data_IF_686433756703
#
_entry.id   IF_686433756703
#
_cell.length_a   1.000
_cell.length_b   1.000
_cell.length_c   1.000
_cell.angle_alpha   90.00
_cell.angle_beta   90.00
_cell.angle_gamma   90.00
#
_symmetry.space_group_name_H-M   'P 1'
#
loop_
_entity.id
_entity.type
_entity.pdbx_description
1 polymer ?
#
# COMPACT_ATOMS: atom_id res chain seq x y z
N UNK A 1 55.26 -10.81 -49.85
CA UNK A 1 54.14 -10.97 -48.82
C UNK A 1 52.87 -11.77 -49.94
N UNK A 2 52.33 -12.55 -50.24
CA UNK A 2 51.99 -13.46 -51.13
C UNK A 2 50.22 -12.39 -50.84
N UNK A 3 49.60 -12.33 -51.96
CA UNK A 3 48.19 -12.40 -52.00
C UNK A 3 47.11 -12.44 -51.31
N UNK A 4 47.08 -13.82 -50.81
CA UNK A 4 46.40 -14.18 -49.69
C UNK A 4 46.81 -13.98 -48.23
N UNK A 5 47.54 -13.66 -47.50
CA UNK A 5 48.12 -12.60 -46.84
C UNK A 5 47.45 -11.32 -46.49
N UNK A 6 47.24 -10.87 -47.52
CA UNK A 6 46.79 -9.19 -47.44
C UNK A 6 44.84 -9.63 -47.71
N UNK A 7 44.38 -10.62 -48.36
CA UNK A 7 42.93 -11.12 -48.20
C UNK A 7 42.44 -11.32 -46.61
N UNK A 8 43.24 -12.27 -46.00
CA UNK A 8 43.25 -12.22 -44.53
C UNK A 8 43.40 -11.56 -44.20
N UNK A 9 44.07 -10.29 -43.75
CA UNK A 9 44.28 -8.97 -43.05
C UNK A 9 43.20 -7.75 -43.47
N UNK A 10 42.41 -7.93 -44.49
CA UNK A 10 41.07 -7.05 -45.11
C UNK A 10 39.91 -7.78 -44.99
N UNK A 11 39.94 -8.77 -44.58
CA UNK A 11 38.73 -9.44 -43.82
C UNK A 11 38.76 -9.39 -42.22
N UNK A 12 40.07 -9.22 -41.67
CA UNK A 12 39.86 -9.29 -40.49
C UNK A 12 39.70 -7.92 -40.06
N UNK A 13 40.36 -6.60 -40.98
CA UNK A 13 39.53 -5.71 -40.53
C UNK A 13 38.60 -5.03 -40.62
N UNK A 14 37.75 -5.95 -41.66
CA UNK A 14 36.45 -5.41 -42.03
C UNK A 14 35.41 -6.40 -41.13
N UNK A 15 35.73 -8.00 -40.51
CA UNK A 15 35.14 -8.21 -39.03
C UNK A 15 35.31 -7.28 -37.97
N UNK A 16 36.49 -6.49 -37.58
CA UNK A 16 36.34 -5.53 -36.49
C UNK A 16 35.84 -4.41 -36.54
N UNK A 17 35.43 -4.11 -38.12
CA UNK A 17 34.89 -2.66 -38.12
C UNK A 17 33.41 -3.00 -38.09
N UNK A 18 33.03 -3.87 -38.48
CA UNK A 18 31.63 -4.40 -38.94
C UNK A 18 31.31 -4.63 -37.01
N UNK A 19 32.13 -5.35 -35.73
CA UNK A 19 31.88 -5.92 -34.76
C UNK A 19 32.13 -4.57 -33.75
N UNK A 20 32.86 -3.27 -33.78
CA UNK A 20 32.78 -2.23 -33.51
C UNK A 20 31.77 -1.05 -33.38
N UNK A 21 31.02 -1.14 -34.95
CA UNK A 21 29.73 -0.52 -35.59
C UNK A 21 28.00 -0.80 -34.74
N UNK A 22 28.60 -2.67 -34.89
CA UNK A 22 27.28 -3.06 -34.19
C UNK A 22 27.24 -3.40 -32.37
N UNK A 23 28.22 -3.23 -32.04
CA UNK A 23 28.91 -3.06 -30.58
C UNK A 23 28.12 -1.73 -30.09
N UNK A 24 28.59 -0.61 -31.00
CA UNK A 24 28.39 1.03 -30.59
C UNK A 24 26.51 1.38 -30.78
N UNK A 25 26.57 0.02 -31.93
CA UNK A 25 24.36 0.56 -32.05
C UNK A 25 23.90 -0.73 -31.18
N UNK A 26 24.08 -1.17 -30.29
CA UNK A 26 23.49 -2.24 -28.90
C UNK A 26 23.95 -1.18 -27.54
N UNK A 27 22.58 -0.57 -27.47
CA UNK A 27 22.64 -0.02 -26.24
C UNK A 27 22.98 -1.09 -25.10
N UNK A 28 24.37 -0.65 -24.37
CA UNK A 28 24.35 -1.31 -22.92
C UNK A 28 23.51 -2.10 -22.24
N UNK A 29 23.43 -3.00 -21.99
CA UNK A 29 22.56 -4.00 -20.99
C UNK A 29 21.58 -2.71 -19.89
N UNK A 30 20.50 -2.11 -19.93
CA UNK A 30 19.96 -1.19 -19.18
C UNK A 30 19.77 -2.09 -17.73
N UNK A 31 20.95 -1.54 -16.56
CA UNK A 31 20.66 -2.00 -15.53
C UNK A 31 19.79 -1.42 -14.39
N UNK A 32 19.21 -0.55 -15.31
CA UNK A 32 18.18 0.18 -14.79
C UNK A 32 16.70 -0.56 -14.38
N UNK A 33 16.62 -1.81 -14.70
CA UNK A 33 15.62 -2.97 -14.51
C UNK A 33 15.44 -3.47 -13.19
N UNK A 34 16.50 -3.46 -12.27
CA UNK A 34 16.06 -4.08 -10.80
C UNK A 34 15.59 -3.08 -10.40
N UNK A 35 15.53 -1.60 -10.74
CA UNK A 35 14.92 -0.52 -9.63
C UNK A 35 13.63 -0.44 -10.05
N UNK A 36 13.10 -0.08 -11.54
CA UNK A 36 12.31 -0.38 -12.25
C UNK A 36 11.45 -1.61 -11.51
N UNK A 37 11.48 -3.05 -11.68
CA UNK A 37 10.89 -3.65 -11.03
C UNK A 37 10.45 -4.25 -9.78
N UNK A 38 11.15 -3.25 -8.68
CA UNK A 38 11.22 -3.45 -6.92
C UNK A 38 10.26 -2.22 -7.32
N UNK A 39 10.36 -0.93 -7.69
CA UNK A 39 9.68 0.22 -8.21
C UNK A 39 7.88 -0.57 -7.36
N UNK A 40 7.50 -1.29 -8.48
CA UNK A 40 6.09 -1.41 -8.75
C UNK A 40 5.33 -2.23 -7.38
N UNK A 41 5.93 -3.37 -6.68
CA UNK A 41 5.81 -3.77 -5.42
C UNK A 41 5.80 -3.08 -4.07
N UNK A 42 6.49 -2.47 -4.41
CA UNK A 42 6.75 -1.32 -3.04
C UNK A 42 6.02 -0.32 -3.29
N UNK A 43 5.86 0.08 -4.44
CA UNK A 43 4.33 0.93 -4.68
C UNK A 43 2.94 0.94 -3.93
N UNK A 44 2.50 -0.40 -4.94
CA UNK A 44 1.37 -0.99 -4.02
C UNK A 44 1.44 -1.35 -2.53
N UNK A 45 2.67 -1.38 -1.87
CA UNK A 45 3.03 -1.64 -0.66
C UNK A 45 2.62 -0.42 0.22
N UNK A 46 3.34 0.39 -0.14
CA UNK A 46 3.01 1.95 0.02
C UNK A 46 1.84 2.31 -0.03
N UNK A 47 0.52 2.20 -0.93
CA UNK A 47 -0.62 2.39 -1.82
C UNK A 47 -1.74 1.73 -0.33
N UNK A 48 -1.17 0.72 -0.11
CA UNK A 48 -1.70 -0.29 1.21
C UNK A 48 -1.68 0.32 2.43
N UNK A 49 -0.42 0.95 2.65
CA UNK A 49 0.28 1.47 4.19
C UNK A 49 -0.61 2.93 4.37
N UNK A 50 -0.81 3.41 3.08
CA UNK A 50 -0.83 4.85 3.09
C UNK A 50 -2.48 5.02 3.39
N UNK A 51 -3.36 3.78 2.36
CA UNK A 51 -4.94 3.71 3.05
C UNK A 51 -5.16 2.88 4.66
N UNK A 52 -3.90 2.03 5.16
CA UNK A 52 -4.44 1.50 5.88
C UNK A 52 -3.96 2.97 7.31
N UNK A 53 -2.79 4.00 7.38
CA UNK A 53 -2.53 5.20 7.38
C UNK A 53 -3.99 5.85 8.37
N UNK A 54 -4.89 6.04 6.94
CA UNK A 54 -6.38 7.30 7.14
C UNK A 54 -6.88 6.75 7.85
N UNK A 55 -7.30 5.52 8.19
CA UNK A 55 -8.16 4.72 9.13
C UNK A 55 -7.89 5.06 10.54
N UNK A 56 -6.65 4.81 10.49
CA UNK A 56 -5.75 5.57 12.27
C UNK A 56 -5.98 6.85 12.40
N UNK A 57 -5.80 8.05 11.56
CA UNK A 57 -6.00 9.39 11.45
C UNK A 57 -7.40 9.05 11.94
N UNK A 58 -8.18 8.84 10.92
CA UNK A 58 -9.64 8.89 10.84
C UNK A 58 -10.16 8.36 12.44
N UNK A 59 -10.18 7.37 13.01
CA UNK A 59 -10.25 7.02 14.68
C UNK A 59 -9.82 7.83 15.40
N UNK A 60 -8.42 7.96 15.50
CA UNK A 60 -8.06 9.27 15.69
C UNK A 60 -8.52 10.68 16.14
N UNK A 61 -9.29 11.05 14.72
CA UNK A 61 -9.63 12.69 14.40
C UNK A 61 -11.57 12.03 15.38
N UNK A 62 -12.18 10.72 14.70
CA UNK A 62 -12.92 11.05 15.70
C UNK A 62 -13.01 10.80 17.37
N UNK A 63 -12.33 10.40 17.64
CA UNK A 63 -12.12 9.52 19.39
C UNK A 63 -11.58 11.33 19.86
N UNK A 64 -10.98 12.35 19.06
CA UNK A 64 -10.90 13.69 19.73
C UNK A 64 -11.74 14.22 19.79
N UNK A 65 -12.77 14.03 18.61
CA UNK A 65 -14.28 15.25 18.41
C UNK A 65 -15.58 14.80 19.10
N UNK A 66 -15.18 13.85 19.75
CA UNK A 66 -16.88 12.72 20.32
C UNK A 66 -16.28 11.99 21.68
N UNK A 67 -14.89 11.65 21.76
CA UNK A 67 -14.76 10.65 22.63
C UNK A 67 -14.85 9.32 22.72
N UNK A 68 -15.28 8.95 23.83
CA UNK A 68 -16.00 7.11 23.48
C UNK A 68 -16.78 6.85 23.54
N UNK A 69 -17.51 6.03 22.53
CA UNK A 69 -19.16 6.18 21.97
C UNK A 69 -19.98 5.25 23.41
N UNK A 70 -20.76 5.80 23.52
CA UNK A 70 -22.29 5.26 24.09
C UNK A 70 -22.94 3.38 23.25
N UNK A 71 -22.22 2.93 24.60
CA UNK A 71 -23.09 0.93 23.94
C UNK A 71 -24.58 1.29 23.30
N UNK A 72 -24.56 0.39 22.27
CA UNK A 72 -26.41 0.86 21.88
C UNK A 72 -27.11 1.83 20.93
N UNK A 73 -25.97 3.09 20.82
CA UNK A 73 -26.53 3.83 19.92
C UNK A 73 -25.80 3.85 18.44
N UNK A 74 -26.12 2.58 18.01
CA UNK A 74 -25.60 1.76 16.95
C UNK A 74 -26.51 2.12 16.05
N UNK A 75 -26.28 3.52 15.40
CA UNK A 75 -26.45 3.25 13.21
C UNK A 75 -26.07 4.76 12.65
N UNK A 76 -25.45 5.49 13.66
CA UNK A 76 -24.90 6.69 12.69
C UNK A 76 -23.41 7.19 12.95
N UNK A 77 -22.61 6.14 14.11
CA UNK A 77 -20.96 6.73 14.60
C UNK A 77 -20.23 5.69 12.65
N UNK A 78 -21.02 4.49 12.36
CA UNK A 78 -20.37 3.26 11.29
C UNK A 78 -20.38 4.25 10.31
N UNK A 79 -21.52 4.53 9.78
CA UNK A 79 -21.56 5.30 8.96
C UNK A 79 -20.76 6.31 8.58
N UNK A 80 -20.43 7.62 9.46
CA UNK A 80 -19.71 8.64 10.01
C UNK A 80 -17.98 7.68 9.80
N UNK A 81 -18.13 6.66 9.91
CA UNK A 81 -16.31 6.17 10.13
C UNK A 81 -16.07 5.94 8.72
N UNK A 82 -17.26 5.19 8.07
CA UNK A 82 -17.43 4.91 6.18
C UNK A 82 -17.13 5.99 5.66
N UNK A 83 -18.29 7.19 5.94
CA UNK A 83 -18.04 8.28 5.15
C UNK A 83 -16.69 8.88 5.32
N UNK A 84 -16.11 9.24 6.39
CA UNK A 84 -14.63 9.42 6.45
C UNK A 84 -13.85 8.59 5.91
N UNK A 85 -13.70 7.77 6.23
CA UNK A 85 -13.08 6.63 5.73
C UNK A 85 -12.69 7.08 3.81
N UNK A 86 -14.10 6.52 3.47
CA UNK A 86 -14.41 6.64 1.67
C UNK A 86 -13.89 8.44 1.49
N UNK A 87 -14.40 9.58 2.09
CA UNK A 87 -13.64 10.90 2.21
C UNK A 87 -12.22 11.09 1.77
N UNK A 88 -11.47 10.03 3.11
CA UNK A 88 -10.33 10.12 2.81
C UNK A 88 -9.55 9.52 2.15
N UNK A 89 -10.49 8.45 1.48
CA UNK A 89 -9.58 7.78 0.29
C UNK A 89 -9.90 8.52 -1.30
N UNK A 90 -10.81 9.32 -1.44
CA UNK A 90 -11.29 10.23 -1.96
C UNK A 90 -10.21 11.71 -2.28
N UNK A 91 -9.65 11.86 -1.52
CA UNK A 91 -8.85 13.09 -0.89
C UNK A 91 -7.61 12.19 -1.35
N UNK A 92 -6.98 11.38 -1.00
CA UNK A 92 -5.79 10.93 -2.02
C UNK A 92 -6.03 10.28 -3.15
N UNK A 93 -7.20 9.55 -3.60
CA UNK A 93 -7.25 9.85 -5.11
C UNK A 93 -7.37 10.83 -5.74
N UNK A 94 -7.29 11.96 -5.26
CA UNK A 94 -7.05 13.36 -5.80
C UNK A 94 -5.53 13.96 -5.73
N UNK A 95 -4.75 13.41 -4.88
CA UNK A 95 -3.37 14.14 -4.97
C UNK A 95 -2.69 12.97 -5.81
N UNK A 96 -2.72 11.67 -6.43
CA UNK A 96 -2.63 10.73 -7.44
C UNK A 96 -2.98 10.79 -8.37
N UNK A 97 -3.16 11.50 -9.14
CA UNK A 97 -3.79 11.86 -10.58
C UNK A 97 -3.42 11.21 -12.00
N UNK A 98 -1.88 11.07 -11.90
CA UNK A 98 -1.12 10.13 -12.93
C UNK A 98 -0.84 9.11 -13.10
N UNK A 99 -0.71 7.82 -11.96
CA UNK A 99 -0.72 6.66 -11.61
C UNK A 99 -1.70 5.44 -11.20
N UNK A 100 -2.68 6.27 -10.98
CA UNK A 100 -4.18 6.46 -10.29
C UNK A 100 -4.60 4.68 -10.43
N UNK A 101 -4.68 4.19 -11.76
CA UNK A 101 -5.49 2.90 -11.16
C UNK A 101 -5.47 1.99 -11.21
N UNK A 102 -3.74 1.30 -10.69
CA UNK A 102 -3.64 0.27 -10.25
C UNK A 102 -3.22 0.59 -8.59
N UNK A 103 -2.80 0.91 -8.22
CA UNK A 103 -2.62 1.60 -6.68
C UNK A 103 -4.00 2.03 -5.96
N UNK A 104 -4.86 2.78 -6.54
CA UNK A 104 -6.44 3.01 -6.28
C UNK A 104 -7.00 1.61 -5.14
N UNK A 105 -6.68 0.66 -6.21
CA UNK A 105 -7.49 -0.73 -5.31
C UNK A 105 -6.77 -1.21 -4.45
N UNK A 106 -5.44 -1.05 -4.33
CA UNK A 106 -4.44 -1.58 -2.88
C UNK A 106 -5.19 -0.13 -1.77
N UNK A 107 -5.10 0.99 -2.37
CA UNK A 107 -4.98 1.60 -0.77
C UNK A 107 -6.35 1.39 -0.68
N UNK A 108 -7.21 1.10 -1.38
CA UNK A 108 -9.22 0.39 -0.87
C UNK A 108 -9.06 -0.51 -0.42
N UNK A 109 -8.25 -1.60 -1.01
CA UNK A 109 -7.90 -2.64 -0.07
C UNK A 109 -7.10 -2.81 1.42
N UNK A 110 -6.50 -1.78 1.68
CA UNK A 110 -5.57 -1.30 3.25
C UNK A 110 -6.73 -0.88 3.92
N UNK A 111 -7.67 0.18 3.30
CA UNK A 111 -9.01 0.99 3.98
C UNK A 111 -9.83 0.09 4.62
N UNK A 112 -10.42 -1.01 3.49
CA UNK A 112 -10.99 -2.19 4.13
C UNK A 112 -10.64 -2.99 4.77
N UNK A 113 -9.76 -3.71 4.60
CA UNK A 113 -9.26 -4.70 5.70
C UNK A 113 -8.85 -4.01 7.30
N UNK A 114 -8.35 -2.67 6.96
CA UNK A 114 -8.30 -1.88 8.45
C UNK A 114 -9.46 -1.29 9.26
N UNK A 115 -10.02 -1.28 8.57
CA UNK A 115 -11.45 -1.19 9.10
C UNK A 115 -12.11 -2.36 9.32
N UNK A 116 -12.31 -3.60 8.89
CA UNK A 116 -12.64 -4.05 9.68
C UNK A 116 -11.93 -5.41 10.44
N UNK A 117 -10.47 -4.70 10.80
CA UNK A 117 -9.70 -5.36 11.33
C UNK A 117 -9.16 -4.85 12.42
N UNK A 118 -9.13 -3.58 12.81
CA UNK A 118 -8.42 -2.76 13.54
C UNK A 118 -8.69 -2.84 15.30
N UNK A 119 -9.69 -3.38 15.33
CA UNK A 119 -9.79 -4.11 16.80
C UNK A 119 -8.98 -4.93 17.03
N UNK A 120 -9.14 -5.84 16.10
CA UNK A 120 -7.54 -7.31 16.46
C UNK A 120 -6.26 -6.35 16.55
N UNK A 121 -5.82 -5.44 16.23
CA UNK A 121 -4.45 -4.43 17.21
C UNK A 121 -5.37 -3.96 18.18
N UNK A 122 -5.98 -3.82 18.43
CA UNK A 122 -6.43 -2.87 20.24
C UNK A 122 -6.53 -4.48 21.15
N UNK A 123 -7.16 -5.53 20.70
CA UNK A 123 -6.90 -6.77 21.10
C UNK A 123 -5.58 -7.01 21.49
N UNK A 124 -4.51 -6.88 20.25
CA UNK A 124 -3.09 -7.61 20.50
C UNK A 124 -2.08 -6.75 21.09
N UNK A 125 -2.89 -5.60 21.29
CA UNK A 125 -1.72 -4.50 21.95
C UNK A 125 -2.59 -3.43 22.77
N UNK A 126 -3.62 -3.80 23.83
CA UNK A 126 -4.53 -2.28 24.56
C UNK A 126 -3.83 -1.61 24.91
N UNK A 127 -2.37 -1.73 25.99
CA UNK A 127 -1.39 -1.05 26.66
C UNK A 127 -0.85 0.40 25.50
N UNK A 128 -0.91 0.07 24.47
CA UNK A 128 -0.71 1.15 23.34
C UNK A 128 -1.83 2.27 22.95
N UNK A 129 -2.97 1.36 22.82
CA UNK A 129 -3.78 2.11 22.40
C UNK A 129 -4.70 2.80 23.42
N UNK A 130 -4.48 2.17 24.56
CA UNK A 130 -4.78 3.15 25.77
C UNK A 130 -3.98 4.54 25.83
N UNK A 131 -3.09 4.57 25.89
CA UNK A 131 -2.27 5.72 25.68
C UNK A 131 -2.28 6.28 24.51
N UNK A 132 -2.92 6.23 23.66
CA UNK A 132 -3.35 7.36 22.43
C UNK A 132 -4.80 7.30 22.70
N UNK A 133 -5.99 6.40 22.78
CA UNK A 133 -7.05 6.75 22.56
C UNK A 133 -7.84 6.34 24.26
N UNK A 134 -7.57 6.31 25.73
CA UNK A 134 -7.67 6.26 26.76
C UNK A 134 -8.28 4.86 26.86
N UNK A 135 -8.27 4.30 28.21
CA UNK A 135 -8.41 3.07 28.46
C UNK A 135 -10.33 2.65 28.44
N UNK A 136 -10.63 3.72 28.96
CA UNK A 136 -12.47 3.69 28.37
C UNK A 136 -12.77 3.27 27.51
N UNK A 137 -11.95 4.28 26.00
CA UNK A 137 -11.97 3.81 24.88
C UNK A 137 -11.70 2.24 24.33
N UNK A 138 -10.84 1.65 24.58
CA UNK A 138 -10.12 0.56 24.81
C UNK A 138 -11.36 -0.42 25.31
N UNK A 139 -11.62 0.19 26.41
CA UNK A 139 -12.61 -1.15 27.04
C UNK A 139 -14.08 -1.19 25.98
N UNK A 140 -14.24 -0.01 25.61
CA UNK A 140 -15.36 -0.02 24.56
C UNK A 140 -15.34 -0.61 23.59
N UNK A 141 -13.91 -0.47 22.84
CA UNK A 141 -13.61 -1.46 21.64
C UNK A 141 -13.82 -3.19 22.03
N UNK A 142 -13.23 -3.13 22.84
CA UNK A 142 -13.47 -4.72 23.89
C UNK A 142 -14.28 -5.01 23.57
N UNK A 143 -15.69 -4.75 24.35
CA UNK A 143 -16.95 -5.11 24.94
C UNK A 143 -17.97 -5.03 23.51
N UNK A 144 -17.30 -4.48 22.12
CA UNK A 144 -18.52 -4.46 20.89
C UNK A 144 -17.87 -5.44 20.03
N UNK A 145 -16.37 -5.53 20.12
CA UNK A 145 -15.65 -6.86 18.82
C UNK A 145 -15.08 -8.07 19.93
N UNK A 146 -14.97 -8.75 19.12
CA UNK A 146 -13.73 -10.11 19.40
C UNK A 146 -12.81 -10.23 18.52
N UNK A 147 -11.71 -10.70 19.41
CA UNK A 147 -10.32 -10.67 18.86
C UNK A 147 -10.47 -12.20 17.71
N UNK A 148 -9.52 -12.32 17.02
CA UNK A 148 -9.25 -12.47 15.81
C UNK A 148 -10.84 -12.61 14.71
N UNK A 149 -11.40 -11.59 14.65
CA UNK A 149 -12.76 -11.68 14.02
C UNK A 149 -12.64 -10.31 12.63
N UNK A 150 -14.00 -10.03 11.89
CA UNK A 150 -13.89 -9.09 11.33
C UNK A 150 -15.49 -8.40 12.02
N UNK A 151 -15.55 -7.17 11.92
CA UNK A 151 -16.62 -6.69 12.82
C UNK A 151 -17.28 -5.79 11.47
N UNK A 152 -18.29 -5.92 11.05
CA UNK A 152 -18.35 -5.48 9.92
C UNK A 152 -20.09 -5.04 10.03
N UNK A 153 -20.52 -4.22 10.10
CA UNK A 153 -21.76 -3.02 10.59
C UNK A 153 -22.58 -3.51 11.62
N UNK A 154 -21.69 -3.82 12.90
CA UNK A 154 -22.01 -4.30 14.09
C UNK A 154 -22.46 -5.64 14.14
N UNK A 155 -21.92 -6.35 13.14
CA UNK A 155 -21.61 -7.89 13.43
C UNK A 155 -20.69 -8.46 13.40
N UNK A 156 -19.77 -9.20 14.21
CA UNK A 156 -18.82 -10.09 14.52
C UNK A 156 -18.90 -11.31 13.77
N UNK A 157 -17.54 -11.20 12.54
CA UNK A 157 -18.13 -12.63 11.95
C UNK A 157 -16.41 -13.62 12.58
N UNK A 158 -16.18 -14.13 13.22
CA UNK A 158 -14.82 -15.28 13.48
C UNK A 158 -14.04 -15.51 12.29
N UNK A 159 -12.98 -15.32 12.28
CA UNK A 159 -11.89 -15.60 11.57
C UNK A 159 -11.87 -17.32 11.97
N UNK A 160 -11.85 -18.42 11.89
CA UNK A 160 -11.33 -19.83 11.80
C UNK A 160 -9.99 -20.28 11.34
#
# INVERSE_FOLDING_TARGET
MSTEQKSFEDRIAQINKRTKETASKNPKPKTDNVWKRLAYPAAFVGAFMLGSMVVFLTRFIQFQMVGVPEVGKVNTQDFIGIAMASLAGMVISMFLRDKQKEFASASTVGVLLTTFTFHNLVWAYPTHFEQMYSEDWVEFMQKITEPSSLYVFGITIGLS
#
